data_IF_465944402442
#
_entry.id   IF_465944402442
#
_cell.length_a   1.000
_cell.length_b   1.000
_cell.length_c   1.000
_cell.angle_alpha   90.00
_cell.angle_beta   90.00
_cell.angle_gamma   90.00
#
_symmetry.space_group_name_H-M   'P 1'
#
loop_
_entity.id
_entity.type
_entity.pdbx_description
1 polymer ?
#
# COMPACT_ATOMS: atom_id res chain seq x y z
N UNK A 1 0.79 12.01 46.65
CA UNK A 1 0.72 10.09 46.71
C UNK A 1 1.19 9.73 45.79
N UNK A 2 2.05 9.09 46.17
CA UNK A 2 3.38 7.86 44.97
C UNK A 2 2.90 6.69 45.45
N UNK A 3 2.13 5.70 44.75
CA UNK A 3 1.43 4.36 45.10
C UNK A 3 2.90 3.94 44.62
N UNK A 4 3.25 2.16 44.85
CA UNK A 4 4.10 1.80 44.23
C UNK A 4 3.76 0.54 43.53
N UNK A 5 3.65 0.15 42.55
CA UNK A 5 3.31 -1.24 41.33
C UNK A 5 3.94 -2.16 42.18
N UNK A 6 3.69 -2.94 42.43
CA UNK A 6 3.89 -4.51 43.31
C UNK A 6 4.01 -5.66 42.55
N UNK A 7 3.00 -5.92 41.32
CA UNK A 7 2.79 -6.72 41.07
C UNK A 7 3.75 -7.23 39.80
N UNK A 8 4.26 -9.25 39.63
CA UNK A 8 5.09 -9.77 39.03
C UNK A 8 4.80 -9.14 37.28
N UNK A 9 3.87 -8.53 37.01
CA UNK A 9 3.42 -8.31 35.83
C UNK A 9 3.83 -7.32 34.82
N UNK A 10 3.62 -7.01 33.97
CA UNK A 10 3.92 -5.55 33.58
C UNK A 10 3.05 -4.40 33.47
N UNK A 11 3.33 -3.45 34.12
CA UNK A 11 2.72 -2.28 34.47
C UNK A 11 1.50 -1.60 33.47
N UNK A 12 1.98 -1.68 32.55
CA UNK A 12 0.99 -1.22 31.06
C UNK A 12 -0.08 -2.17 30.86
N UNK A 13 0.26 -3.36 30.85
CA UNK A 13 -0.14 -4.60 30.45
C UNK A 13 -1.26 -5.09 31.58
N UNK A 14 -1.05 -4.75 32.72
CA UNK A 14 -2.00 -4.81 33.83
C UNK A 14 -2.79 -4.36 33.87
N UNK A 15 -3.17 -3.02 33.31
CA UNK A 15 -3.89 -1.52 33.05
C UNK A 15 -4.21 -1.03 31.54
N UNK A 16 -3.85 -2.48 30.58
CA UNK A 16 -4.28 -2.29 29.00
C UNK A 16 -3.85 -1.54 28.58
N UNK A 17 -2.81 -0.63 28.75
CA UNK A 17 -2.13 0.64 28.42
C UNK A 17 -1.91 0.41 26.76
N UNK A 18 -1.26 -0.29 26.98
CA UNK A 18 -0.67 -0.89 25.40
C UNK A 18 -1.75 -1.22 24.04
N UNK A 19 -3.14 -1.62 24.36
CA UNK A 19 -4.00 -1.66 23.74
C UNK A 19 -4.42 -0.30 23.27
N UNK A 20 -4.46 0.78 24.37
CA UNK A 20 -5.11 2.36 24.23
C UNK A 20 -4.01 2.93 23.57
N UNK A 21 -2.95 2.71 23.30
CA UNK A 21 -1.43 3.01 22.60
C UNK A 21 -1.54 2.70 20.57
N UNK A 22 -1.95 1.37 20.39
CA UNK A 22 -2.27 0.80 19.19
C UNK A 22 -3.83 1.19 18.60
N UNK A 23 -4.61 1.35 19.94
CA UNK A 23 -5.65 2.14 18.85
C UNK A 23 -5.58 3.32 18.98
N UNK A 24 -4.83 4.05 19.22
CA UNK A 24 -4.10 5.41 19.25
C UNK A 24 -3.49 5.74 17.61
N UNK A 25 -2.58 4.81 17.38
CA UNK A 25 -2.16 4.78 16.15
C UNK A 25 -3.11 4.26 15.38
N UNK A 26 -4.52 3.57 15.39
CA UNK A 26 -5.40 3.74 14.19
C UNK A 26 -5.89 5.15 13.63
N UNK A 27 -5.85 4.46 12.14
CA UNK A 27 -6.47 5.70 11.40
C UNK A 27 -8.16 6.14 11.88
N UNK A 28 -8.72 5.40 12.19
CA UNK A 28 -10.38 5.35 12.33
C UNK A 28 -10.47 4.69 13.77
N UNK A 29 -11.61 5.75 14.36
CA UNK A 29 -11.75 4.87 15.62
C UNK A 29 -13.09 5.40 16.09
N UNK A 30 -13.41 4.43 16.49
CA UNK A 30 -15.20 3.41 16.62
C UNK A 30 -15.85 4.35 17.73
N UNK A 31 -17.14 5.00 17.51
CA UNK A 31 -18.26 5.64 18.39
C UNK A 31 -18.99 4.05 19.23
N UNK A 32 -19.23 3.96 20.27
CA UNK A 32 -20.32 3.09 20.91
C UNK A 32 -21.58 3.11 20.39
N UNK A 33 -22.21 4.07 19.39
CA UNK A 33 -23.00 3.73 18.76
C UNK A 33 -22.91 3.41 17.09
N UNK A 34 -21.91 3.01 16.66
CA UNK A 34 -21.73 2.14 15.42
C UNK A 34 -21.26 3.04 14.69
N UNK A 35 -21.11 4.52 14.78
CA UNK A 35 -20.22 5.65 13.91
C UNK A 35 -18.91 5.71 14.18
N UNK A 36 -18.06 6.01 13.68
CA UNK A 36 -16.78 6.41 13.93
C UNK A 36 -16.22 8.00 13.49
N UNK A 37 -14.81 7.61 13.65
CA UNK A 37 -14.14 8.97 13.73
C UNK A 37 -12.76 8.63 12.24
N UNK A 38 -12.48 9.28 11.51
CA UNK A 38 -11.42 9.07 10.66
C UNK A 38 -10.28 10.36 11.13
N UNK A 39 -9.09 9.98 11.20
CA UNK A 39 -8.22 11.32 11.45
C UNK A 39 -7.25 11.21 10.45
N UNK A 40 -7.06 12.17 9.92
CA UNK A 40 -6.28 12.40 9.12
C UNK A 40 -5.10 13.31 9.16
N UNK A 41 -3.86 13.35 9.31
CA UNK A 41 -2.49 14.16 9.34
C UNK A 41 -2.39 14.28 7.93
N UNK A 42 -2.57 15.91 7.85
CA UNK A 42 -1.87 16.60 6.67
C UNK A 42 -0.15 17.57 7.07
N UNK A 43 0.40 17.86 6.04
CA UNK A 43 1.45 18.63 6.58
C UNK A 43 0.96 19.50 7.18
N UNK A 44 0.17 20.84 6.73
CA UNK A 44 -0.30 22.09 7.38
C UNK A 44 -1.80 22.28 8.63
N UNK A 45 -2.56 21.20 8.37
CA UNK A 45 -3.06 20.68 9.39
C UNK A 45 -3.55 18.77 9.36
N UNK A 46 -4.35 18.78 10.44
CA UNK A 46 -4.93 17.39 11.10
C UNK A 46 -6.24 17.93 10.77
N UNK A 47 -6.95 16.75 9.81
CA UNK A 47 -8.39 16.90 9.38
C UNK A 47 -8.97 15.72 10.29
N UNK A 48 -10.15 15.38 10.70
CA UNK A 48 -11.38 14.97 11.50
C UNK A 48 -12.75 14.72 10.88
N UNK A 49 -12.59 13.04 10.33
CA UNK A 49 -14.50 13.11 9.73
C UNK A 49 -15.39 12.46 10.66
N UNK A 50 -16.31 12.58 10.69
CA UNK A 50 -17.34 11.94 11.11
C UNK A 50 -18.49 11.19 10.69
N UNK A 51 -18.37 9.81 10.84
CA UNK A 51 -19.21 8.71 10.43
C UNK A 51 -20.10 8.26 10.58
N UNK A 52 -21.58 7.58 10.85
CA UNK A 52 -22.30 7.09 10.86
C UNK A 52 -22.78 5.51 10.60
N UNK A 53 -22.01 4.90 10.25
CA UNK A 53 -21.55 3.94 10.00
C UNK A 53 -23.05 3.34 9.22
N UNK A 54 -22.39 1.64 9.24
CA UNK A 54 -23.85 1.33 8.35
C UNK A 54 -25.23 1.48 8.85
N UNK A 55 -25.80 1.89 10.17
CA UNK A 55 -26.95 1.68 11.21
C UNK A 55 -28.15 2.99 10.79
N UNK A 56 -27.54 3.13 10.09
CA UNK A 56 -29.25 4.48 9.94
C UNK A 56 -30.28 3.93 9.31
N UNK A 57 -31.19 3.41 9.72
CA UNK A 57 -32.75 3.51 9.23
C UNK A 57 -33.15 4.37 8.94
N UNK A 58 -33.79 4.53 7.68
CA UNK A 58 -34.48 6.17 7.67
C UNK A 58 -35.03 6.98 7.85
N UNK A 59 -36.06 6.39 9.32
CA UNK A 59 -36.94 6.80 10.44
C UNK A 59 -36.64 7.92 11.33
N UNK A 60 -34.87 8.05 11.38
CA UNK A 60 -34.91 8.84 12.42
C UNK A 60 -33.54 9.38 12.28
N UNK A 61 -33.31 10.24 11.39
CA UNK A 61 -32.22 10.51 10.88
C UNK A 61 -31.42 12.01 11.50
N UNK A 62 -32.37 12.96 11.69
CA UNK A 62 -31.55 14.05 12.57
C UNK A 62 -31.28 14.02 13.94
N UNK A 63 -31.55 12.97 15.13
CA UNK A 63 -31.29 12.65 16.09
C UNK A 63 -30.25 12.16 16.24
N UNK A 64 -30.06 10.70 15.25
CA UNK A 64 -29.15 10.51 15.47
C UNK A 64 -27.77 11.06 15.02
N UNK A 65 -28.23 11.68 13.88
CA UNK A 65 -26.73 12.62 13.61
C UNK A 65 -26.54 13.07 15.03
N UNK A 66 -27.48 14.53 15.50
CA UNK A 66 -26.84 15.31 16.46
C UNK A 66 -26.23 14.12 17.78
N UNK A 67 -26.83 12.73 17.86
CA UNK A 67 -26.29 11.87 18.88
C UNK A 67 -24.94 11.53 18.54
N UNK A 68 -24.97 11.20 17.42
CA UNK A 68 -23.25 10.49 16.79
C UNK A 68 -22.60 11.85 16.66
N UNK A 69 -22.78 12.76 16.33
CA UNK A 69 -22.09 14.18 16.23
C UNK A 69 -21.69 14.73 18.11
N UNK A 70 -22.18 14.79 19.21
CA UNK A 70 -21.98 15.01 20.00
C UNK A 70 -20.99 13.68 20.50
N UNK A 71 -21.07 12.67 20.47
CA UNK A 71 -20.40 11.30 20.59
C UNK A 71 -19.33 11.80 20.32
N UNK A 72 -19.21 12.10 18.94
CA UNK A 72 -17.50 11.79 18.00
C UNK A 72 -17.01 13.27 18.71
N UNK A 73 -17.59 14.48 19.71
CA UNK A 73 -17.24 15.39 20.21
C UNK A 73 -16.33 14.83 21.15
N UNK A 74 -16.86 13.78 22.20
CA UNK A 74 -16.33 13.92 23.32
C UNK A 74 -15.33 13.08 22.90
N UNK A 75 -15.10 11.95 22.12
CA UNK A 75 -13.95 10.96 21.39
C UNK A 75 -12.88 11.73 20.99
N UNK A 76 -13.61 12.54 19.64
CA UNK A 76 -12.48 13.64 19.37
C UNK A 76 -11.65 14.24 20.28
N UNK A 77 -12.25 14.92 21.44
CA UNK A 77 -11.79 15.72 22.40
C UNK A 77 -10.45 14.75 22.93
N UNK A 78 -11.04 13.80 23.58
CA UNK A 78 -10.02 12.41 23.51
C UNK A 78 -9.00 12.16 23.13
N UNK A 79 -8.94 11.68 21.71
CA UNK A 79 -7.94 11.72 20.84
C UNK A 79 -7.27 12.70 20.77
N UNK A 80 -7.41 13.69 20.82
CA UNK A 80 -6.35 14.99 20.76
C UNK A 80 -5.36 14.89 21.91
N UNK A 81 -6.16 14.36 22.94
CA UNK A 81 -5.14 14.60 24.21
C UNK A 81 -4.15 13.26 24.46
N UNK A 82 -5.17 12.02 23.72
CA UNK A 82 -4.88 11.02 23.84
C UNK A 82 -3.42 10.81 22.89
N UNK A 83 -3.28 11.40 21.64
CA UNK A 83 -2.45 11.13 20.49
C UNK A 83 -1.85 12.49 20.37
N UNK A 84 -1.58 13.99 21.28
CA UNK A 84 -1.01 14.98 21.51
C UNK A 84 -1.22 15.66 20.22
N UNK A 85 -2.32 15.60 19.29
CA UNK A 85 -2.42 16.55 17.87
C UNK A 85 -2.37 17.62 18.45
N UNK A 86 -1.77 18.59 17.78
CA UNK A 86 -1.56 20.16 18.00
C UNK A 86 -1.63 20.95 16.20
N UNK A 87 -1.65 22.39 16.46
CA UNK A 87 -1.61 23.19 15.36
C UNK A 87 -3.07 23.60 14.62
N UNK A 88 -3.48 23.55 13.01
CA UNK A 88 -4.46 23.36 12.81
C UNK A 88 -5.38 22.06 12.44
N UNK A 89 -6.40 22.18 13.13
CA UNK A 89 -7.46 20.83 13.64
C UNK A 89 -8.52 21.04 12.69
N UNK A 90 -9.55 20.67 11.71
CA UNK A 90 -10.63 21.02 11.24
C UNK A 90 -10.93 19.66 10.89
N UNK A 91 -12.28 19.72 11.91
CA UNK A 91 -13.37 18.72 11.95
C UNK A 91 -14.19 18.67 11.37
N UNK A 92 -14.88 17.96 10.57
CA UNK A 92 -16.32 17.96 9.71
C UNK A 92 -17.21 16.50 10.49
N UNK A 93 -18.16 17.58 10.77
CA UNK A 93 -19.00 16.70 11.85
C UNK A 93 -20.39 16.74 10.49
N UNK A 94 -20.99 15.41 10.74
CA UNK A 94 -21.91 14.85 9.81
C UNK A 94 -22.94 16.27 9.98
N UNK A 95 -23.14 16.54 8.63
CA UNK A 95 -24.26 17.36 8.31
C UNK A 95 -25.39 17.48 8.95
N UNK A 96 -25.78 18.56 9.24
CA UNK A 96 -27.30 19.22 10.37
C UNK A 96 -27.46 20.18 9.80
N UNK A 97 -29.10 20.02 9.71
CA UNK A 97 -29.70 20.90 9.25
C UNK A 97 -30.23 22.17 9.59
N UNK A 98 -30.54 21.66 11.17
CA UNK A 98 -30.65 22.71 12.49
C UNK A 98 -29.65 23.60 13.00
N UNK A 99 -29.43 24.47 12.99
CA UNK A 99 -28.94 25.26 13.89
C UNK A 99 -28.45 25.35 15.41
N UNK A 100 -29.38 24.92 15.81
CA UNK A 100 -29.81 24.51 17.37
C UNK A 100 -28.89 23.29 17.15
N UNK A 101 -28.74 22.33 16.60
CA UNK A 101 -27.99 21.09 16.80
C UNK A 101 -26.96 21.38 16.90
N UNK A 102 -26.12 22.17 15.22
CA UNK A 102 -24.75 22.40 15.36
C UNK A 102 -24.29 23.42 16.64
N UNK A 103 -24.97 24.28 17.26
CA UNK A 103 -25.01 24.86 18.29
C UNK A 103 -24.82 24.00 19.60
N UNK A 104 -25.77 23.01 19.77
CA UNK A 104 -25.50 22.19 20.69
C UNK A 104 -23.84 21.16 20.52
N UNK A 105 -23.86 20.81 19.29
CA UNK A 105 -22.15 20.09 19.36
C UNK A 105 -21.29 21.20 19.41
N UNK A 106 -21.01 22.52 19.31
CA UNK A 106 -20.10 23.69 19.12
C UNK A 106 -20.01 23.61 21.03
N UNK A 107 -21.29 24.07 21.22
CA UNK A 107 -21.14 23.88 22.95
C UNK A 107 -20.57 22.79 23.41
N UNK A 108 -21.01 21.56 23.27
CA UNK A 108 -20.36 20.71 23.90
C UNK A 108 -19.42 20.18 23.89
N UNK A 109 -18.41 20.23 22.57
CA UNK A 109 -17.36 20.45 22.41
C UNK A 109 -16.77 21.74 22.81
N UNK A 110 -17.14 22.87 22.85
CA UNK A 110 -15.89 23.69 23.82
C UNK A 110 -15.90 23.47 25.24
N UNK A 111 -17.41 23.01 25.74
CA UNK A 111 -16.72 22.13 27.09
C UNK A 111 -16.01 20.90 27.64
N UNK A 112 -15.71 20.58 26.43
CA UNK A 112 -15.32 19.30 26.54
C UNK A 112 -13.70 19.77 26.40
N UNK A 113 -13.14 20.64 25.64
CA UNK A 113 -11.71 21.37 25.40
C UNK A 113 -11.29 21.81 27.16
N UNK A 114 -12.31 22.62 27.97
CA UNK A 114 -12.00 23.14 29.45
C UNK A 114 -10.91 21.93 29.84
N UNK A 115 -11.51 20.51 30.11
CA UNK A 115 -10.56 19.50 30.64
C UNK A 115 -8.83 19.51 29.70
N UNK A 116 -8.87 19.77 28.29
CA UNK A 116 -7.62 20.28 27.98
C UNK A 116 -6.27 21.22 28.85
N UNK A 117 -5.67 20.55 29.07
CA UNK A 117 -4.08 21.60 29.46
C UNK A 117 -3.58 22.22 28.34
N UNK A 118 -3.64 21.73 27.03
CA UNK A 118 -2.82 22.87 26.25
C UNK A 118 -3.73 23.81 25.45
N UNK A 119 -3.76 24.83 25.52
CA UNK A 119 -4.41 26.12 25.07
C UNK A 119 -4.48 25.62 23.94
N UNK A 120 -6.06 25.72 23.68
CA UNK A 120 -7.06 25.45 22.47
C UNK A 120 -7.92 26.97 22.35
N UNK A 121 -7.88 26.94 21.28
CA UNK A 121 -8.95 28.35 20.27
C UNK A 121 -9.70 27.61 19.45
N UNK A 122 -11.29 27.42 19.74
CA UNK A 122 -11.79 27.50 18.66
C UNK A 122 -13.25 28.62 17.92
N UNK A 123 -13.11 28.27 16.68
CA UNK A 123 -13.92 28.96 15.74
C UNK A 123 -15.19 28.59 15.40
N UNK A 124 -16.30 29.13 15.04
CA UNK A 124 -17.79 28.91 14.98
C UNK A 124 -18.10 28.18 13.45
N UNK A 125 -18.46 27.39 13.39
CA UNK A 125 -18.63 26.09 12.11
C UNK A 125 -18.64 27.66 11.20
N UNK A 126 -17.37 27.44 9.65
CA UNK A 126 -17.76 27.62 8.50
C UNK A 126 -18.72 27.94 7.68
N UNK A 127 -19.08 28.62 6.82
CA UNK A 127 -19.83 28.59 5.94
C UNK A 127 -20.01 27.14 5.07
N UNK A 128 -18.71 26.45 5.47
CA UNK A 128 -19.27 25.04 4.53
C UNK A 128 -19.27 23.51 5.99
N UNK A 129 -19.62 23.93 7.34
CA UNK A 129 -19.87 23.51 7.33
C UNK A 129 -19.02 22.63 8.97
N UNK A 130 -17.71 23.17 8.35
CA UNK A 130 -16.70 22.82 9.25
C UNK A 130 -16.56 23.73 10.62
N UNK A 131 -15.38 22.84 11.70
CA UNK A 131 -15.61 22.75 12.95
C UNK A 131 -14.01 23.28 12.98
N UNK A 132 -13.53 24.62 13.09
CA UNK A 132 -11.86 24.83 13.23
C UNK A 132 -11.41 25.63 14.12
N UNK A 133 -10.16 24.48 14.43
CA UNK A 133 -9.61 24.88 15.84
C UNK A 133 -8.23 25.15 15.63
N UNK A 134 -7.52 25.79 16.73
CA UNK A 134 -5.73 25.57 16.80
C UNK A 134 -6.14 25.06 18.35
N UNK A 135 -4.69 23.95 18.75
CA UNK A 135 -4.26 23.08 19.41
C UNK A 135 -2.91 23.65 19.62
N UNK A 136 -2.25 24.25 21.06
CA UNK A 136 -0.70 24.35 21.10
C UNK A 136 -0.56 23.20 20.53
N UNK A 137 1.19 23.05 19.77
CA UNK A 137 2.11 22.15 19.35
C UNK A 137 3.01 22.30 20.53
N UNK A 138 2.89 20.65 21.42
CA UNK A 138 3.94 21.03 22.29
C UNK A 138 5.03 19.48 22.60
N UNK A 139 4.54 18.40 21.64
CA UNK A 139 5.53 17.72 20.90
C UNK A 139 5.18 17.39 19.82
N UNK A 140 5.74 16.18 18.78
CA UNK A 140 5.46 15.13 17.74
C UNK A 140 4.40 14.38 17.73
N UNK A 141 3.70 14.33 18.75
CA UNK A 141 2.29 13.59 19.17
C UNK A 141 2.78 11.89 19.00
N UNK A 142 1.71 11.08 19.36
CA UNK A 142 2.02 9.64 19.27
C UNK A 142 2.81 8.81 17.99
N UNK A 143 2.22 9.41 16.82
CA UNK A 143 2.66 8.98 15.45
C UNK A 143 4.14 9.44 15.24
N UNK A 144 4.42 10.48 15.21
CA UNK A 144 5.94 11.46 15.46
C UNK A 144 6.54 11.13 16.67
N UNK A 145 6.17 10.16 17.71
CA UNK A 145 7.16 10.02 18.51
C UNK A 145 7.31 8.28 18.33
N UNK A 146 6.32 7.66 17.91
CA UNK A 146 6.74 5.68 17.92
C UNK A 146 6.45 5.81 16.32
N UNK A 147 6.16 6.53 15.30
CA UNK A 147 6.19 5.67 13.90
C UNK A 147 7.20 6.37 13.14
N UNK A 148 7.49 5.75 11.86
CA UNK A 148 8.37 6.25 10.92
C UNK A 148 7.88 6.11 9.76
N UNK A 149 8.23 7.09 9.23
CA UNK A 149 7.55 7.74 7.22
C UNK A 149 7.83 6.34 6.74
N UNK A 150 6.77 5.98 6.11
CA UNK A 150 6.64 4.71 4.61
C UNK A 150 7.58 4.83 4.08
N UNK A 151 8.97 3.77 3.86
CA UNK A 151 10.26 3.54 3.00
C UNK A 151 9.27 3.44 1.54
N UNK A 152 8.40 3.10 1.55
CA UNK A 152 7.80 3.00 0.35
C UNK A 152 6.98 3.95 -0.80
N UNK A 153 6.40 4.68 0.00
CA UNK A 153 5.57 5.68 -0.58
C UNK A 153 6.13 6.87 0.31
N UNK A 154 7.35 7.60 0.73
CA UNK A 154 7.90 8.36 1.76
C UNK A 154 6.09 9.45 2.63
N UNK A 155 5.50 8.44 3.02
CA UNK A 155 4.21 9.22 3.93
C UNK A 155 2.96 9.74 2.86
N UNK A 156 3.08 9.14 1.73
CA UNK A 156 1.92 9.65 0.50
C UNK A 156 0.59 9.32 1.06
N UNK A 157 0.84 7.58 1.41
CA UNK A 157 -0.19 6.53 1.36
C UNK A 157 -0.33 5.73 -0.14
N UNK A 158 -0.07 6.25 -1.17
CA UNK A 158 -0.18 5.70 -2.47
C UNK A 158 1.14 5.62 -3.20
N UNK A 159 1.39 4.60 -4.25
CA UNK A 159 2.37 3.79 -4.87
C UNK A 159 1.03 3.83 -6.11
N UNK A 160 2.32 3.94 -7.19
CA UNK A 160 2.10 4.07 -8.94
C UNK A 160 1.56 2.69 -9.52
N UNK A 161 0.77 3.24 -9.98
CA UNK A 161 0.04 1.29 -10.52
C UNK A 161 0.94 0.59 -11.28
N UNK A 162 1.25 -0.45 -11.52
CA UNK A 162 2.04 -1.32 -11.87
C UNK A 162 1.48 -0.99 -13.55
N UNK A 163 0.52 -0.59 -14.13
CA UNK A 163 0.64 -0.28 -15.64
C UNK A 163 1.26 1.24 -15.98
N UNK A 164 1.25 2.04 -14.65
CA UNK A 164 1.94 3.42 -14.59
C UNK A 164 3.79 2.95 -14.45
N UNK A 165 4.14 2.45 -13.57
CA UNK A 165 5.28 1.65 -13.91
C UNK A 165 5.93 0.98 -14.78
N UNK A 166 4.99 -0.29 -15.72
CA UNK A 166 5.60 -0.82 -16.65
C UNK A 166 5.63 0.58 -17.92
N UNK A 167 4.36 1.46 -18.03
CA UNK A 167 4.68 2.73 -18.78
C UNK A 167 6.42 3.25 -18.86
N UNK A 168 6.81 3.77 -17.70
CA UNK A 168 7.98 3.72 -17.19
C UNK A 168 8.91 3.69 -17.56
N UNK A 169 9.39 2.00 -17.29
CA UNK A 169 10.25 1.35 -17.62
C UNK A 169 10.01 1.00 -19.20
N UNK A 170 9.52 1.02 -20.42
CA UNK A 170 9.15 0.98 -21.88
C UNK A 170 9.73 2.35 -21.92
N UNK A 171 9.96 3.24 -21.00
CA UNK A 171 10.40 5.06 -21.69
C UNK A 171 11.90 4.69 -21.28
N UNK A 172 12.18 4.69 -20.05
CA UNK A 172 13.26 4.33 -19.88
C UNK A 172 14.09 3.10 -20.78
N UNK A 173 13.28 2.12 -21.14
CA UNK A 173 14.77 0.91 -22.30
C UNK A 173 14.44 1.85 -23.67
N UNK A 174 13.55 3.03 -24.12
CA UNK A 174 13.26 3.58 -25.69
C UNK A 174 14.73 4.52 -25.51
N UNK A 175 14.71 5.32 -24.81
CA UNK A 175 15.71 6.14 -24.24
C UNK A 175 17.19 5.76 -24.10
N UNK A 176 17.24 4.76 -23.18
CA UNK A 176 18.82 3.83 -23.36
C UNK A 176 19.34 3.25 -24.63
N UNK A 177 17.98 2.88 -25.77
CA UNK A 177 18.43 2.52 -26.80
C UNK A 177 18.60 3.56 -27.84
N UNK A 178 18.28 4.12 -27.67
CA UNK A 178 18.74 5.96 -28.29
C UNK A 178 20.27 6.17 -27.89
N UNK A 179 20.38 6.28 -26.75
CA UNK A 179 21.22 7.04 -25.94
C UNK A 179 22.77 5.90 -26.22
N UNK A 180 22.40 4.70 -26.11
CA UNK A 180 23.58 3.41 -26.10
C UNK A 180 23.49 2.62 -26.91
N UNK A 181 24.77 2.90 -28.06
CA UNK A 181 25.45 2.19 -29.32
C UNK A 181 25.03 0.24 -29.51
N UNK A 182 25.29 0.00 -27.74
CA UNK A 182 25.33 -1.35 -27.45
C UNK A 182 23.32 -2.13 -28.61
N UNK A 183 23.84 -3.65 -29.37
CA UNK A 183 22.70 -4.33 -29.51
C UNK A 183 22.38 -4.79 -29.09
N UNK A 184 21.77 -4.98 -27.98
CA UNK A 184 21.17 -5.63 -27.19
C UNK A 184 21.72 -5.38 -25.89
N UNK A 185 20.83 -5.23 -24.64
CA UNK A 185 20.79 -5.18 -22.85
C UNK A 185 19.63 -5.99 -22.24
N UNK A 186 20.17 -6.69 -21.39
CA UNK A 186 19.84 -7.17 -20.39
C UNK A 186 19.21 -6.26 -18.93
N UNK A 187 18.23 -6.46 -18.61
CA UNK A 187 17.85 -4.96 -18.02
C UNK A 187 16.91 -6.27 -16.88
N UNK A 188 17.33 -5.95 -15.66
CA UNK A 188 16.52 -6.63 -14.44
C UNK A 188 15.37 -5.40 -13.79
N UNK A 189 14.16 -6.40 -13.49
CA UNK A 189 13.08 -5.46 -12.93
C UNK A 189 12.25 -6.21 -11.95
N UNK A 190 11.85 -5.97 -11.01
CA UNK A 190 10.94 -6.81 -9.97
C UNK A 190 9.34 -7.58 -11.37
N UNK A 191 9.30 -8.86 -10.74
CA UNK A 191 8.52 -9.63 -11.42
C UNK A 191 7.46 -9.39 -12.44
N UNK A 192 6.69 -8.59 -11.18
CA UNK A 192 5.14 -8.10 -11.82
C UNK A 192 5.37 -7.28 -13.27
N UNK A 193 6.59 -6.66 -12.51
CA UNK A 193 6.72 -5.22 -13.85
C UNK A 193 7.23 -5.81 -14.88
N UNK A 194 7.85 -6.79 -14.98
CA UNK A 194 8.72 -7.64 -15.70
C UNK A 194 7.36 -8.42 -16.85
N UNK A 195 6.68 -9.40 -16.14
CA UNK A 195 5.44 -9.63 -16.77
C UNK A 195 4.69 -9.09 -17.71
N UNK A 196 4.57 -7.81 -17.19
CA UNK A 196 3.66 -6.82 -17.46
C UNK A 196 4.75 -6.09 -18.85
N UNK A 197 5.65 -5.82 -19.15
CA UNK A 197 6.63 -5.52 -20.10
C UNK A 197 6.83 -6.49 -21.15
N UNK A 198 7.07 -8.24 -20.61
CA UNK A 198 7.09 -9.06 -21.46
C UNK A 198 5.48 -8.82 -22.36
N UNK A 199 4.28 -8.65 -21.51
CA UNK A 199 3.35 -9.48 -21.96
C UNK A 199 3.19 -10.32 -22.21
N UNK A 200 1.65 -10.86 -22.57
CA UNK A 200 1.12 -12.65 -22.97
C UNK A 200 2.23 -12.86 -24.18
N UNK A 201 2.73 -14.17 -24.10
CA UNK A 201 3.19 -14.62 -25.30
C UNK A 201 4.64 -13.56 -26.00
N UNK A 202 4.74 -12.87 -25.09
CA UNK A 202 6.03 -11.66 -25.67
C UNK A 202 5.59 -10.96 -26.23
N UNK A 203 4.43 -9.89 -26.58
CA UNK A 203 4.09 -9.31 -27.62
C UNK A 203 4.36 -8.06 -26.97
N UNK A 204 4.69 -7.62 -25.94
CA UNK A 204 5.08 -5.84 -25.45
C UNK A 204 6.35 -5.84 -25.88
N UNK A 205 7.14 -6.58 -25.04
CA UNK A 205 8.65 -6.91 -25.71
C UNK A 205 9.19 -6.50 -27.02
N UNK A 206 8.13 -7.85 -27.89
CA UNK A 206 8.44 -7.67 -29.00
C UNK A 206 8.37 -6.70 -29.99
N UNK A 207 6.64 -5.95 -29.37
CA UNK A 207 6.63 -4.74 -29.81
C UNK A 207 7.97 -3.62 -29.72
N UNK A 208 8.33 -3.38 -28.12
CA UNK A 208 9.54 -2.37 -27.98
C UNK A 208 10.66 -3.43 -28.55
N UNK A 209 11.25 -4.24 -29.33
CA UNK A 209 12.02 -4.53 -29.64
C UNK A 209 12.14 -3.88 -31.15
N UNK A 210 11.06 -3.81 -31.80
CA UNK A 210 10.79 -3.89 -33.06
C UNK A 210 11.27 -1.74 -33.47
N UNK A 211 10.41 -1.62 -32.36
CA UNK A 211 10.42 -0.08 -32.46
C UNK A 211 11.90 0.23 -31.95
N UNK A 212 12.79 -0.06 -30.99
CA UNK A 212 14.07 0.17 -30.68
C UNK A 212 15.27 -0.30 -31.70
N UNK A 213 14.27 -1.04 -32.17
CA UNK A 213 15.57 -1.88 -33.31
C UNK A 213 16.84 -2.57 -32.38
N UNK A 214 16.38 -2.59 -31.14
CA UNK A 214 17.48 -3.55 -30.08
C UNK A 214 16.80 -4.73 -29.71
N UNK A 215 17.99 -5.76 -29.18
CA UNK A 215 17.81 -6.97 -28.85
C UNK A 215 17.37 -6.58 -27.24
N UNK A 216 15.87 -6.90 -26.66
CA UNK A 216 15.75 -6.70 -25.05
C UNK A 216 16.05 -7.78 -24.11
N UNK A 217 16.33 -8.16 -23.56
CA UNK A 217 16.11 -9.48 -22.74
C UNK A 217 16.11 -8.87 -21.14
N UNK A 218 15.21 -10.00 -20.42
CA UNK A 218 13.98 -9.64 -19.50
C UNK A 218 14.43 -10.32 -18.31
N UNK A 219 15.20 -9.85 -17.00
CA UNK A 219 15.24 -11.01 -16.12
C UNK A 219 14.37 -9.86 -14.47
N UNK A 220 13.65 -11.29 -14.04
CA UNK A 220 12.86 -11.08 -12.58
C UNK A 220 13.84 -10.97 -11.72
N UNK A 221 13.67 -10.13 -10.70
CA UNK A 221 14.32 -10.45 -9.16
C UNK A 221 13.21 -9.61 -8.50
N UNK A 222 13.10 -10.94 -7.40
CA UNK A 222 11.57 -10.37 -6.20
C UNK A 222 12.41 -9.35 -5.19
N UNK A 223 13.86 -9.34 -4.83
CA UNK A 223 14.40 -8.32 -4.07
C UNK A 223 13.90 -6.85 -4.43
N UNK A 224 13.84 -6.25 -5.92
CA UNK A 224 13.82 -5.37 -6.54
C UNK A 224 12.31 -4.85 -6.07
N UNK A 225 12.14 -3.41 -5.42
CA UNK A 225 10.55 -2.63 -5.76
C UNK A 225 10.11 -2.37 -6.95
N UNK A 226 9.25 -2.62 -7.47
CA UNK A 226 8.40 -2.54 -8.41
C UNK A 226 8.76 -1.27 -9.09
N UNK A 227 9.35 -0.13 -9.40
CA UNK A 227 9.63 0.97 -10.26
C UNK A 227 11.00 0.96 -10.34
N UNK A 228 12.02 -0.27 -9.94
CA UNK A 228 13.40 -0.57 -9.86
C UNK A 228 13.63 -0.73 -11.81
N UNK A 229 14.71 -0.10 -11.96
CA UNK A 229 15.16 -0.29 -13.44
C UNK A 229 16.63 -0.73 -13.33
N UNK A 230 17.30 -1.04 -13.63
CA UNK A 230 18.68 -2.21 -13.77
C UNK A 230 19.26 -2.50 -14.96
N UNK A 231 19.91 -1.83 -15.86
CA UNK A 231 20.90 -2.37 -16.50
C UNK A 231 21.65 -2.88 -16.31
N UNK A 232 21.86 -4.46 -16.65
CA UNK A 232 22.29 -5.91 -15.96
C UNK A 232 23.54 -5.98 -16.97
N UNK A 233 23.31 -5.86 -18.57
CA UNK A 233 24.23 -5.95 -19.49
C UNK A 233 24.21 -5.11 -20.60
N UNK A 234 24.79 -5.09 -21.07
CA UNK A 234 24.52 -3.99 -22.84
C UNK A 234 25.88 -4.65 -23.59
N UNK A 235 25.86 -4.79 -25.15
CA UNK A 235 26.85 -5.38 -25.72
C UNK A 235 26.36 -5.89 -27.12
N UNK A 236 26.56 -7.00 -27.74
CA UNK A 236 26.01 -7.55 -28.57
C UNK A 236 24.66 -9.02 -28.53
N UNK A 237 24.33 -9.62 -29.18
CA UNK A 237 22.70 -9.68 -29.13
C UNK A 237 23.22 -11.43 -28.79
N UNK A 238 24.55 -12.02 -28.57
CA UNK A 238 24.79 -13.02 -28.48
C UNK A 238 25.47 -13.26 -26.56
N UNK A 239 25.74 -12.16 -26.85
CA UNK A 239 26.48 -12.20 -25.62
C UNK A 239 25.53 -12.24 -24.70
N UNK A 240 24.32 -11.10 -24.85
CA UNK A 240 22.97 -11.09 -23.81
C UNK A 240 22.29 -12.61 -23.71
N UNK A 241 21.98 -12.94 -24.94
CA UNK A 241 21.42 -14.06 -25.26
C UNK A 241 21.78 -15.23 -23.88
N UNK A 242 23.56 -15.59 -24.22
CA UNK A 242 23.77 -16.15 -23.61
C UNK A 242 23.61 -15.89 -22.14
N UNK A 243 24.18 -14.35 -21.80
CA UNK A 243 23.89 -13.82 -20.38
C UNK A 243 22.57 -14.02 -19.73
N UNK A 244 21.05 -13.93 -20.59
CA UNK A 244 19.84 -13.80 -20.01
C UNK A 244 19.26 -15.27 -19.52
N UNK A 245 19.91 -16.92 -19.99
CA UNK A 245 19.82 -17.55 -19.56
C UNK A 245 19.56 -17.94 -18.20
N UNK A 246 18.80 -18.25 -17.80
CA UNK A 246 18.87 -18.98 -16.22
C UNK A 246 19.15 -20.01 -15.88
N UNK A 247 18.72 -21.07 -16.60
CA UNK A 247 19.28 -22.49 -16.93
C UNK A 247 19.90 -23.09 -18.61
N UNK A 248 20.14 -24.07 -18.39
CA UNK A 248 20.64 -24.60 -19.47
C UNK A 248 19.65 -26.34 -19.71
N UNK A 249 19.97 -26.38 -21.23
CA UNK A 249 19.07 -27.53 -22.04
C UNK A 249 19.80 -28.79 -21.14
N UNK A 250 18.96 -29.77 -20.54
CA UNK A 250 19.46 -30.56 -19.39
C UNK A 250 19.83 -30.51 -18.05
N UNK A 251 19.05 -29.13 -17.74
CA UNK A 251 19.04 -29.12 -16.08
C UNK A 251 18.29 -29.35 -15.82
N UNK A 252 18.11 -30.11 -14.53
CA UNK A 252 17.11 -30.40 -13.54
C UNK A 252 16.55 -29.53 -12.40
N UNK A 253 15.56 -29.16 -12.18
CA UNK A 253 15.25 -28.47 -11.65
C UNK A 253 13.66 -28.43 -10.47
N UNK A 254 13.47 -28.27 -9.66
CA UNK A 254 12.91 -28.35 -8.96
C UNK A 254 11.69 -27.21 -8.71
N UNK A 255 10.33 -27.54 -9.77
CA UNK A 255 9.93 -25.86 -9.71
C UNK A 255 8.76 -26.38 -8.93
N UNK A 256 8.13 -25.39 -8.15
CA UNK A 256 6.70 -25.11 -7.95
C UNK A 256 5.74 -25.08 -9.42
N UNK A 257 4.48 -26.15 -9.71
CA UNK A 257 3.83 -25.84 -10.93
C UNK A 257 2.72 -24.68 -10.36
N UNK A 258 2.30 -23.58 -10.90
CA UNK A 258 1.65 -22.39 -10.36
C UNK A 258 0.51 -22.25 -11.11
N UNK A 259 0.47 -22.41 -12.65
CA UNK A 259 -0.89 -22.35 -13.30
C UNK A 259 -1.05 -23.12 -14.71
N UNK A 260 -2.63 -23.54 -15.62
CA UNK A 260 -2.41 -24.27 -16.22
C UNK A 260 -2.15 -23.39 -17.86
N UNK A 261 -1.21 -24.02 -18.66
CA UNK A 261 -1.13 -23.54 -19.46
C UNK A 261 -2.11 -23.06 -20.68
N UNK A 262 -2.42 -22.08 -21.05
CA UNK A 262 -4.07 -21.65 -21.78
C UNK A 262 -3.72 -22.35 -23.52
N UNK A 263 -2.68 -22.83 -24.13
CA UNK A 263 -2.87 -23.42 -25.30
C UNK A 263 -2.68 -24.95 -25.16
N UNK A 264 -2.41 -25.74 -24.16
CA UNK A 264 -3.08 -26.83 -23.93
C UNK A 264 -3.56 -27.70 -22.91
N UNK A 265 -4.28 -28.10 -22.79
CA UNK A 265 -4.78 -28.85 -21.63
C UNK A 265 -4.25 -29.29 -20.55
N UNK A 266 -3.22 -30.15 -21.23
CA UNK A 266 -2.58 -31.33 -20.25
C UNK A 266 -1.23 -30.44 -19.85
N UNK A 267 -0.87 -29.22 -20.27
CA UNK A 267 0.59 -28.57 -19.37
C UNK A 267 0.22 -27.88 -18.31
N UNK A 268 1.10 -27.45 -17.88
CA UNK A 268 1.48 -26.37 -16.60
C UNK A 268 2.00 -25.26 -16.91
N UNK A 269 2.57 -24.41 -16.73
CA UNK A 269 3.48 -23.30 -16.42
C UNK A 269 3.50 -22.84 -14.76
N UNK A 270 5.07 -22.64 -15.01
CA UNK A 270 5.93 -22.16 -13.61
C UNK A 270 6.55 -20.71 -14.02
N UNK A 271 7.59 -20.37 -13.21
CA UNK A 271 8.25 -19.49 -13.59
C UNK A 271 9.93 -19.48 -12.91
N UNK A 272 10.52 -19.14 -13.58
CA UNK A 272 11.98 -18.93 -12.79
C UNK A 272 12.80 -17.82 -13.06
N UNK A 273 13.44 -16.68 -12.80
CA UNK A 273 13.89 -15.65 -13.05
C UNK A 273 13.07 -14.51 -14.09
N UNK A 274 11.62 -15.07 -14.30
CA UNK A 274 10.88 -14.23 -15.30
C UNK A 274 10.46 -15.11 -16.27
N UNK A 275 11.24 -16.12 -16.87
CA UNK A 275 10.96 -17.40 -17.65
C UNK A 275 9.88 -18.06 -17.71
N UNK A 276 8.79 -18.09 -18.39
CA UNK A 276 7.70 -18.89 -18.50
C UNK A 276 8.35 -20.78 -18.61
N UNK A 277 8.35 -21.53 -17.63
CA UNK A 277 8.51 -22.70 -18.14
C UNK A 277 7.17 -23.73 -18.01
N UNK A 278 7.22 -24.05 -19.58
CA UNK A 278 6.02 -24.95 -19.97
C UNK A 278 6.56 -26.22 -19.02
N UNK A 279 5.22 -26.36 -18.48
CA UNK A 279 5.96 -28.34 -17.96
C UNK A 279 4.81 -29.21 -18.33
N UNK A 280 5.29 -29.93 -19.65
CA UNK A 280 4.61 -30.77 -20.41
C UNK A 280 3.99 -31.90 -19.41
N UNK A 281 2.37 -32.45 -19.40
CA UNK A 281 1.65 -33.29 -18.40
C UNK A 281 1.69 -32.56 -17.06
N UNK A 282 2.25 -31.46 -16.84
CA UNK A 282 2.52 -30.63 -15.50
C UNK A 282 0.92 -30.49 -14.74
N UNK A 283 0.09 -30.12 -15.91
CA UNK A 283 -1.65 -30.20 -14.97
C UNK A 283 -2.03 -30.32 -13.44
N UNK A 284 -2.03 -31.94 -13.53
CA UNK A 284 -2.12 -32.95 -12.37
C UNK A 284 -1.25 -32.28 -11.02
N UNK A 285 0.04 -31.22 -10.95
CA UNK A 285 0.80 -31.50 -9.95
C UNK A 285 0.56 -29.69 -9.75
N UNK A 286 -0.34 -28.80 -9.98
CA UNK A 286 -0.73 -27.54 -10.03
C UNK A 286 -0.86 -27.74 -8.01
N UNK A 287 -0.28 -26.95 -7.36
CA UNK A 287 -0.07 -26.43 -6.36
C UNK A 287 1.11 -27.39 -5.77
N UNK A 288 1.79 -28.10 -6.55
CA UNK A 288 2.95 -28.85 -5.79
C UNK A 288 4.19 -28.67 -6.38
N UNK A 289 5.48 -28.93 -6.04
CA UNK A 289 6.52 -28.69 -6.46
C UNK A 289 6.99 -30.04 -6.78
N UNK A 290 7.78 -30.11 -8.52
CA UNK A 290 8.36 -31.48 -9.50
C UNK A 290 9.51 -31.06 -10.13
N UNK A 291 10.42 -32.16 -10.13
CA UNK A 291 11.52 -32.02 -10.85
C UNK A 291 11.37 -31.72 -11.95
N UNK A 292 11.58 -31.84 -12.87
CA UNK A 292 11.88 -31.45 -14.13
C UNK A 292 13.04 -31.26 -14.98
N UNK A 293 13.30 -31.96 -16.35
CA UNK A 293 14.57 -31.46 -16.61
C UNK A 293 14.34 -30.41 -18.15
N UNK A 294 15.06 -29.46 -18.32
CA UNK A 294 14.89 -28.93 -19.47
C UNK A 294 15.23 -29.37 -20.55
N UNK A 295 13.88 -29.25 -21.86
CA UNK A 295 14.15 -29.74 -23.07
C UNK A 295 14.68 -28.68 -23.93
N UNK A 296 14.26 -27.56 -24.27
CA UNK A 296 14.28 -26.11 -24.90
C UNK A 296 14.14 -24.56 -24.18
N UNK A 297 14.96 -24.34 -24.27
CA UNK A 297 14.87 -22.72 -24.19
C UNK A 297 14.67 -22.03 -25.53
N UNK A 298 13.76 -20.95 -25.01
CA UNK A 298 13.56 -19.42 -26.21
C UNK A 298 13.72 -18.61 -25.06
N UNK A 299 13.72 -17.56 -25.74
CA UNK A 299 13.77 -16.49 -25.49
C UNK A 299 13.27 -15.76 -24.11
N UNK A 300 12.18 -16.10 -24.04
CA UNK A 300 11.41 -15.76 -22.67
C UNK A 300 10.51 -16.42 -21.85
N UNK A 301 10.49 -18.02 -22.27
CA UNK A 301 10.21 -19.34 -21.74
C UNK A 301 10.75 -20.66 -21.92
N UNK A 302 10.49 -21.46 -21.46
CA UNK A 302 11.58 -22.96 -21.77
C UNK A 302 10.17 -23.89 -21.40
N UNK A 303 10.72 -25.23 -22.37
CA UNK A 303 9.66 -26.31 -22.04
C UNK A 303 10.23 -27.58 -21.46
N UNK A 304 9.94 -27.22 -20.24
CA UNK A 304 10.76 -28.56 -19.77
C UNK A 304 9.44 -30.37 -19.12
N UNK A 305 10.42 -31.20 -18.97
CA UNK A 305 9.79 -32.25 -19.18
C UNK A 305 9.62 -32.72 -17.61
N UNK A 306 8.51 -33.56 -16.73
CA UNK A 306 8.56 -34.61 -15.61
C UNK A 306 9.42 -35.70 -15.37
N UNK A 307 10.76 -35.45 -14.47
CA UNK A 307 11.83 -36.52 -14.64
C UNK A 307 10.90 -37.34 -12.62
#
# INVERSE_FOLDING_TARGET
>A
NIILHHGGGDLFEDFNVNEVIDGALERKVWLKSGGFIVIDYGEALTSIDVNTGKFISARNSAQTILKTNLEAAEVITSQLRLRDIGGIIVIDFIDMSSEDDRQAVFSRFKQLLEKDKTKTEILSFSKLGLLEMTRKNVSDGIVGTLCKTCPCCSGTGYIKSEETVRLEVERKIKKLAKDNPAKAFLIRLNPTIASLVIGKGGKNLGTLEKLTRKYIAVRSEESLPAGSFIVEAAGTINEIREASKPFKVGDILDLEVEEPYSHNKNDALSRVEGYFVQIVDGRKYIGSRVKVEIVSISKTSAVARIK
#
